data_IF_891108369026
#
_entry.id   IF_891108369026
#
_cell.length_a   1.000
_cell.length_b   1.000
_cell.length_c   1.000
_cell.angle_alpha   90.00
_cell.angle_beta   90.00
_cell.angle_gamma   90.00
#
_symmetry.space_group_name_H-M   'P 1'
#
loop_
_entity.id
_entity.type
_entity.pdbx_description
1 polymer ?
#
# COMPACT_ATOMS: atom_id res chain seq x y z
N UNK A 1 -5.10 3.64 -11.88
CA UNK A 1 -5.75 3.12 -11.19
C UNK A 1 -5.23 2.72 -9.71
N UNK A 2 -4.70 3.63 -8.99
CA UNK A 2 -4.18 2.37 -7.80
C UNK A 2 -4.89 2.04 -6.74
N UNK A 3 -4.49 0.92 -6.52
CA UNK A 3 -5.04 0.73 -4.96
C UNK A 3 -4.44 0.64 -3.39
N UNK A 4 -4.93 0.81 -2.36
CA UNK A 4 -4.52 0.04 -1.04
C UNK A 4 -5.31 -0.92 -1.22
N UNK A 5 -4.52 -1.69 -0.76
CA UNK A 5 -5.24 -3.15 0.16
C UNK A 5 -4.95 -3.09 1.14
N UNK A 6 -6.04 -3.10 2.23
CA UNK A 6 -5.85 -3.50 3.59
C UNK A 6 -7.04 -4.58 3.46
N UNK A 7 -6.93 -5.89 3.90
CA UNK A 7 -7.39 -6.79 4.52
C UNK A 7 -7.98 -5.92 6.35
N UNK A 8 -9.28 -5.61 6.42
CA UNK A 8 -9.57 -6.27 8.09
C UNK A 8 -11.05 -5.68 7.60
N UNK A 9 -11.87 -6.23 9.04
CA UNK A 9 -14.05 -6.23 9.49
C UNK A 9 -13.65 -4.79 9.91
N UNK A 10 -15.50 -4.13 9.84
CA UNK A 10 -15.80 -3.41 9.38
C UNK A 10 -16.36 -2.81 10.88
N UNK A 11 -16.58 -1.27 10.68
CA UNK A 11 -17.67 -0.59 10.87
C UNK A 11 -17.87 1.17 11.06
N UNK A 12 -18.53 1.36 10.67
CA UNK A 12 -18.81 2.83 10.28
C UNK A 12 -18.80 3.92 11.31
N UNK A 13 -18.39 5.32 11.18
CA UNK A 13 -19.48 6.28 11.18
C UNK A 13 -18.61 7.84 10.97
N UNK A 14 -19.38 8.72 10.13
CA UNK A 14 -18.85 10.10 9.62
C UNK A 14 -18.09 10.03 8.15
N UNK A 15 -18.58 11.75 7.67
CA UNK A 15 -19.48 11.97 6.80
C UNK A 15 -18.50 12.10 5.38
N UNK A 16 -16.94 11.89 5.51
CA UNK A 16 -16.49 11.45 4.08
C UNK A 16 -16.36 9.82 3.80
N UNK A 17 -17.10 9.60 2.45
CA UNK A 17 -17.63 8.22 2.62
C UNK A 17 -16.50 7.03 1.74
N UNK A 18 -15.82 7.10 3.07
CA UNK A 18 -15.25 5.75 3.15
C UNK A 18 -16.37 4.39 3.00
N UNK A 19 -15.70 3.71 1.24
CA UNK A 19 -16.53 2.73 0.83
C UNK A 19 -15.31 1.66 0.77
N UNK A 20 -15.73 0.57 1.94
CA UNK A 20 -15.19 -0.61 1.83
C UNK A 20 -15.93 -1.70 1.33
N UNK A 21 -15.37 -2.04 -0.02
CA UNK A 21 -15.99 -3.14 -0.82
C UNK A 21 -15.52 -4.40 -0.98
N UNK A 22 -15.92 -6.07 -1.37
CA UNK A 22 -15.11 -7.02 -1.43
C UNK A 22 -14.94 -6.52 -3.00
N UNK A 23 -13.46 -6.91 -2.89
CA UNK A 23 -12.67 -6.87 -3.98
C UNK A 23 -13.03 -7.85 -5.15
N UNK A 24 -13.23 -6.74 -6.35
CA UNK A 24 -13.12 -8.16 -7.51
C UNK A 24 -11.94 -9.24 -7.99
N UNK A 25 -12.61 -10.54 -8.18
CA UNK A 25 -12.05 -11.56 -8.44
C UNK A 25 -10.91 -11.83 -8.75
N UNK A 26 -10.61 -10.73 -9.99
CA UNK A 26 -9.62 -10.56 -10.61
C UNK A 26 -8.18 -10.09 -9.75
N UNK A 27 -9.35 -8.74 -8.70
CA UNK A 27 -7.63 -8.16 -7.60
C UNK A 27 -8.11 -9.53 -6.56
N UNK A 28 -8.58 -10.21 -5.95
CA UNK A 28 -8.47 -11.07 -5.52
C UNK A 28 -7.20 -12.07 -5.50
N UNK A 29 -6.90 -12.11 -6.75
CA UNK A 29 -6.41 -13.60 -7.69
C UNK A 29 -4.73 -12.71 -7.23
N UNK A 30 -5.13 -11.26 -8.19
CA UNK A 30 -3.53 -10.38 -7.99
C UNK A 30 -2.76 -10.63 -6.94
N UNK A 31 -3.52 -10.14 -5.56
CA UNK A 31 -3.02 -10.21 -4.57
C UNK A 31 -2.73 -10.76 -4.02
N UNK A 32 -2.96 -12.30 -3.67
CA UNK A 32 -2.71 -13.51 -3.17
C UNK A 32 -1.77 -14.23 -4.24
N UNK A 33 -1.62 -14.21 -5.45
CA UNK A 33 0.03 -14.58 -6.46
C UNK A 33 1.14 -13.51 -5.54
N UNK A 34 0.66 -11.82 -5.57
CA UNK A 34 1.65 -11.37 -4.98
C UNK A 34 1.71 -11.77 -3.77
N UNK A 35 1.16 -11.90 -2.79
CA UNK A 35 1.38 -12.35 -1.32
C UNK A 35 2.14 -14.07 -1.57
N UNK A 36 1.80 -14.71 -2.25
CA UNK A 36 2.47 -15.92 -2.07
C UNK A 36 3.67 -15.72 -2.84
N UNK A 37 4.30 -14.72 -3.95
CA UNK A 37 5.87 -14.97 -4.46
C UNK A 37 6.42 -13.83 -3.90
N UNK A 38 6.10 -13.26 -2.46
CA UNK A 38 6.88 -12.64 -1.90
C UNK A 38 6.57 -12.04 -0.49
N UNK A 39 6.25 -13.26 -0.46
CA UNK A 39 6.35 -13.61 1.34
C UNK A 39 7.64 -14.66 1.61
N UNK A 40 8.07 -14.12 2.52
CA UNK A 40 9.71 -14.71 3.33
C UNK A 40 9.36 -14.93 4.50
N UNK A 41 9.95 -16.25 5.00
CA UNK A 41 10.06 -16.60 6.45
C UNK A 41 11.14 -15.94 7.27
N UNK A 42 10.76 -15.16 7.91
CA UNK A 42 11.67 -14.23 8.65
C UNK A 42 12.03 -15.15 9.98
N UNK A 43 13.05 -15.71 10.32
CA UNK A 43 13.02 -16.76 11.65
C UNK A 43 12.07 -16.85 12.21
N UNK A 44 12.72 -17.75 13.24
CA UNK A 44 12.13 -18.91 13.83
C UNK A 44 10.85 -18.08 14.84
N UNK A 45 10.00 -17.75 15.00
CA UNK A 45 8.64 -17.95 15.26
C UNK A 45 7.22 -18.30 14.64
N UNK A 46 7.61 -18.13 13.19
CA UNK A 46 6.64 -18.21 12.19
C UNK A 46 6.42 -19.51 11.54
N UNK A 47 5.87 -20.86 12.32
CA UNK A 47 5.47 -21.99 11.77
C UNK A 47 4.68 -22.39 10.64
N UNK A 48 4.48 -21.28 9.61
CA UNK A 48 4.04 -20.91 8.71
C UNK A 48 4.80 -20.84 7.07
N UNK A 49 4.34 -21.89 6.13
CA UNK A 49 5.37 -22.14 5.53
C UNK A 49 4.93 -21.38 3.88
N UNK A 50 3.55 -20.94 4.49
CA UNK A 50 3.09 -20.27 3.44
C UNK A 50 1.62 -19.32 3.91
N UNK A 51 1.20 -18.08 3.21
CA UNK A 51 0.17 -17.37 3.81
C UNK A 51 -1.34 -17.56 2.85
N UNK A 52 -2.16 -17.65 3.27
CA UNK A 52 -3.83 -17.64 2.62
C UNK A 52 -4.18 -16.09 2.74
N UNK A 53 -4.39 -15.81 1.49
CA UNK A 53 -5.65 -14.38 1.32
C UNK A 53 -6.77 -14.77 1.86
N UNK A 54 -7.16 -14.90 2.91
CA UNK A 54 -8.82 -14.89 3.06
C UNK A 54 -9.93 -14.21 2.74
N UNK A 55 -9.19 -12.78 2.78
CA UNK A 55 -10.69 -11.90 2.23
C UNK A 55 -9.09 -10.59 1.63
N UNK A 56 -9.66 -9.77 0.66
CA UNK A 56 -9.40 -8.20 0.28
C UNK A 56 -10.54 -7.49 0.37
N UNK A 57 -10.07 -6.11 0.95
CA UNK A 57 -11.36 -5.22 1.15
C UNK A 57 -10.00 -3.96 0.06
N UNK A 58 -11.00 -3.00 -0.69
CA UNK A 58 -10.90 -1.98 -1.68
C UNK A 58 -11.19 -0.89 -0.64
N UNK A 59 -10.07 -0.04 -0.08
CA UNK A 59 -10.46 1.22 -0.05
C UNK A 59 -10.90 2.17 -1.14
N UNK A 60 -12.12 2.84 -0.52
CA UNK A 60 -12.21 3.15 -1.67
C UNK A 60 -12.57 5.38 -1.02
N UNK A 61 -11.62 6.29 -0.87
CA UNK A 61 -12.04 7.10 -0.29
C UNK A 61 -11.68 8.32 -1.73
N UNK A 62 -12.67 8.98 -2.29
CA UNK A 62 -12.58 10.22 -3.11
C UNK A 62 -11.76 11.37 -2.37
N UNK A 63 -11.49 12.01 -1.61
CA UNK A 63 -10.65 13.03 -0.90
C UNK A 63 -9.32 12.46 -1.13
N UNK A 64 -8.98 11.37 -0.46
CA UNK A 64 -8.05 10.83 -0.32
C UNK A 64 -7.06 10.41 -1.72
N UNK A 65 -7.93 10.06 -2.89
CA UNK A 65 -7.54 9.37 -4.06
C UNK A 65 -6.85 10.78 -5.02
N UNK A 66 -8.17 11.72 -5.31
CA UNK A 66 -7.72 13.22 -5.79
C UNK A 66 -6.49 13.82 -5.12
N UNK A 67 -6.43 13.67 -3.65
CA UNK A 67 -4.77 14.15 -3.52
C UNK A 67 -3.67 13.83 -4.02
N UNK A 68 -4.33 12.23 -3.74
CA UNK A 68 -2.44 10.87 -4.66
C UNK A 68 -2.61 11.49 -5.83
N UNK A 69 -3.56 11.20 -6.89
CA UNK A 69 -3.54 11.70 -7.91
C UNK A 69 -3.00 13.13 -8.29
N UNK A 70 -3.05 13.94 -7.76
CA UNK A 70 -2.49 15.66 -8.04
C UNK A 70 -0.95 15.26 -7.69
N UNK A 71 -1.14 14.36 -6.22
CA UNK A 71 0.92 14.43 -5.95
C UNK A 71 1.59 13.68 -7.29
N UNK A 72 0.86 12.99 -7.52
CA UNK A 72 1.30 11.79 -8.68
C UNK A 72 1.67 12.81 -9.57
N UNK A 73 0.82 13.45 -10.12
CA UNK A 73 1.34 14.32 -11.57
C UNK A 73 2.58 15.25 -10.88
N UNK A 74 2.53 15.96 -10.04
CA UNK A 74 3.65 16.64 -9.29
C UNK A 74 4.57 16.05 -9.39
N UNK A 75 4.85 14.58 -9.32
CA UNK A 75 5.92 14.30 -8.97
C UNK A 75 6.54 13.87 -10.52
N UNK A 76 5.37 13.58 -11.10
CA UNK A 76 6.08 12.78 -12.91
C UNK A 76 5.89 14.27 -13.41
N UNK A 77 6.05 15.87 -13.33
CA UNK A 77 6.23 16.76 -13.79
C UNK A 77 7.36 17.10 -13.13
N UNK A 78 7.78 16.75 -11.84
CA UNK A 78 9.23 17.64 -11.21
C UNK A 78 10.33 16.07 -11.68
N UNK A 79 10.03 14.81 -11.79
CA UNK A 79 11.04 13.91 -12.68
C UNK A 79 11.44 14.10 -13.92
N UNK A 80 10.50 14.52 -14.59
CA UNK A 80 10.85 15.09 -16.29
C UNK A 80 11.48 16.20 -16.05
N UNK A 81 11.54 17.42 -15.30
CA UNK A 81 12.48 18.35 -15.44
C UNK A 81 13.70 18.32 -14.54
N UNK A 82 13.48 17.69 -13.61
CA UNK A 82 14.86 17.21 -12.75
C UNK A 82 15.08 16.35 -12.23
N UNK A 83 14.88 14.99 -12.69
CA UNK A 83 15.00 13.49 -12.43
C UNK A 83 16.26 13.19 -13.17
N UNK A 84 17.19 13.58 -13.13
CA UNK A 84 18.38 13.10 -14.33
C UNK A 84 19.27 12.58 -13.32
N UNK A 85 19.27 11.25 -13.35
CA UNK A 85 20.08 10.30 -12.64
C UNK A 85 19.56 9.39 -11.90
N UNK A 86 17.85 9.86 -11.30
CA UNK A 86 16.93 8.75 -10.50
C UNK A 86 16.62 7.16 -11.25
N UNK A 87 17.47 6.44 -10.56
CA UNK A 87 17.19 4.54 -11.40
C UNK A 87 15.64 4.65 -10.35
N UNK A 88 15.04 3.96 -11.69
CA UNK A 88 13.21 3.11 -11.02
C UNK A 88 14.32 2.14 -10.94
N UNK A 89 13.80 1.21 -9.56
CA UNK A 89 13.93 0.05 -9.24
C UNK A 89 12.94 -0.72 -9.24
N UNK A 90 12.98 -1.96 -10.40
CA UNK A 90 11.45 -3.40 -10.55
C UNK A 90 12.17 -3.68 -8.94
N UNK A 91 10.64 -3.69 -8.70
CA UNK A 91 9.71 -4.05 -7.23
C UNK A 91 9.47 -5.55 -7.48
N UNK A 92 9.00 -6.89 -6.74
CA UNK A 92 8.65 -7.64 -6.61
C UNK A 92 7.63 -7.57 -6.82
N UNK A 93 6.46 -6.84 -6.76
CA UNK A 93 5.29 -6.47 -7.10
C UNK A 93 4.98 -5.98 -8.23
N UNK A 94 5.44 -5.47 -8.96
CA UNK A 94 5.36 -5.09 -10.36
C UNK A 94 4.64 -6.03 -11.41
N UNK A 95 4.96 -7.09 -11.12
CA UNK A 95 3.86 -8.32 -12.25
C UNK A 95 2.96 -8.30 -12.46
N UNK A 96 2.09 -8.06 -10.93
CA UNK A 96 0.58 -8.10 -10.44
C UNK A 96 -0.04 -7.00 -10.42
N UNK A 97 0.75 -5.65 -10.90
CA UNK A 97 -0.62 -4.32 -10.84
C UNK A 97 0.23 -3.56 -11.62
N UNK A 98 -0.72 -2.74 -12.07
CA UNK A 98 -0.33 -1.48 -12.98
C UNK A 98 0.09 -0.41 -12.42
N UNK A 99 1.49 0.14 -12.93
CA UNK A 99 2.13 1.34 -12.47
C UNK A 99 2.01 2.11 -13.47
N UNK A 100 1.97 3.68 -13.17
CA UNK A 100 2.58 4.74 -13.58
C UNK A 100 4.09 5.42 -13.87
N UNK A 101 4.90 4.61 -14.84
CA UNK A 101 6.47 4.75 -14.73
C UNK A 101 7.01 6.27 -14.28
N UNK A 102 6.27 7.31 -15.06
CA UNK A 102 6.26 8.24 -15.11
C UNK A 102 6.67 9.33 -13.80
N UNK A 103 6.05 8.65 -12.74
CA UNK A 103 6.04 8.92 -11.51
C UNK A 103 7.37 8.15 -10.21
N UNK A 104 7.52 7.11 -10.87
CA UNK A 104 8.26 5.97 -10.03
C UNK A 104 6.86 5.11 -9.61
N UNK A 105 6.05 4.84 -10.12
CA UNK A 105 4.76 4.54 -8.72
C UNK A 105 5.22 2.81 -8.61
N UNK A 106 4.64 2.91 -7.41
CA UNK A 106 5.68 1.38 -7.37
C UNK A 106 4.08 0.59 -6.19
N UNK A 107 3.76 -0.44 -6.48
CA UNK A 107 3.02 -1.49 -5.19
C UNK A 107 3.97 -1.85 -3.85
N UNK A 108 3.29 -1.49 -3.14
CA UNK A 108 4.50 -1.78 -2.15
C UNK A 108 3.67 -2.38 -0.32
N UNK A 109 3.73 -3.21 0.43
CA UNK A 109 2.98 -3.75 1.41
C UNK A 109 2.91 -2.56 2.70
N UNK A 110 2.56 -2.60 3.29
CA UNK A 110 2.06 -1.89 4.25
C UNK A 110 2.00 -2.67 6.13
N UNK A 111 2.77 -3.66 6.40
CA UNK A 111 2.24 -3.80 7.44
C UNK A 111 1.93 -3.33 8.74
N UNK A 112 1.03 -3.16 9.52
CA UNK A 112 0.49 -2.15 10.74
C UNK A 112 -0.50 -2.91 11.76
N UNK A 113 -1.54 -2.74 12.60
CA UNK A 113 -2.40 -3.36 13.51
C UNK A 113 -3.68 -2.84 12.76
N UNK A 114 -4.63 -3.78 12.89
CA UNK A 114 -5.90 -3.41 12.62
C UNK A 114 -6.49 -2.26 13.01
N UNK A 115 -6.56 -1.66 14.22
CA UNK A 115 -6.80 0.11 14.20
C UNK A 115 -6.26 0.86 13.23
N UNK A 116 -4.88 0.75 13.54
CA UNK A 116 -4.10 1.75 12.17
C UNK A 116 -4.55 2.00 10.52
N UNK A 117 -5.16 0.60 10.71
CA UNK A 117 -5.36 0.31 9.22
C UNK A 117 -6.52 0.66 9.39
N UNK A 118 -7.51 0.88 9.91
CA UNK A 118 -8.87 1.75 9.92
C UNK A 118 -8.38 3.10 9.60
N UNK A 119 -7.65 3.65 10.37
CA UNK A 119 -7.69 4.95 10.41
C UNK A 119 -6.63 5.44 9.35
N UNK A 120 -5.84 4.94 8.59
CA UNK A 120 -5.50 4.67 7.65
C UNK A 120 -6.40 4.91 6.50
N UNK A 121 -7.26 3.97 6.21
CA UNK A 121 -8.45 3.56 5.17
C UNK A 121 -9.14 5.52 5.98
N UNK A 122 -9.62 5.79 7.13
CA UNK A 122 -10.22 6.56 7.11
C UNK A 122 -9.70 8.28 6.63
N UNK A 123 -8.46 7.86 6.85
CA UNK A 123 -7.85 9.86 6.29
C UNK A 123 -6.59 9.95 6.07
N UNK A 124 -6.53 8.58 5.42
CA UNK A 124 -4.63 8.90 4.59
C UNK A 124 -3.59 8.32 5.47
N UNK A 125 -2.26 8.20 5.08
CA UNK A 125 -1.10 8.21 6.37
C UNK A 125 -1.08 9.63 7.13
N UNK A 126 -0.46 9.45 8.04
CA UNK A 126 -0.08 10.68 8.64
C UNK A 126 1.45 10.42 9.20
N UNK A 127 2.18 11.44 8.58
CA UNK A 127 3.73 10.79 8.78
C UNK A 127 3.79 11.62 9.92
N UNK A 128 3.23 12.36 10.75
CA UNK A 128 3.74 13.33 11.89
C UNK A 128 2.90 12.89 13.38
N UNK A 129 2.48 11.68 12.91
CA UNK A 129 1.50 10.88 14.14
C UNK A 129 2.12 9.92 14.72
N UNK A 130 3.96 9.63 14.46
CA UNK A 130 4.34 8.40 14.65
C UNK A 130 5.22 8.64 15.85
N UNK A 131 5.21 7.63 16.51
CA UNK A 131 6.03 6.82 17.87
C UNK A 131 7.44 6.92 17.28
N UNK A 132 8.72 6.88 18.61
CA UNK A 132 10.08 6.80 18.11
C UNK A 132 10.41 5.64 17.89
N UNK A 133 9.90 4.64 17.64
CA UNK A 133 10.15 3.41 17.41
C UNK A 133 10.24 3.27 16.13
N UNK A 134 11.13 2.12 15.50
CA UNK A 134 11.43 1.84 14.39
C UNK A 134 11.66 3.04 13.10
N UNK A 135 12.61 4.15 13.20
CA UNK A 135 12.77 4.97 12.78
C UNK A 135 14.13 4.32 11.88
N UNK A 136 14.55 3.29 11.89
CA UNK A 136 16.30 3.20 11.12
C UNK A 136 16.76 4.45 10.34
N UNK A 137 15.92 4.74 9.25
CA UNK A 137 15.66 5.77 7.83
C UNK A 137 14.91 7.19 8.46
N UNK A 138 14.67 7.42 10.04
CA UNK A 138 14.37 8.50 10.07
C UNK A 138 12.83 8.57 10.50
N UNK A 139 12.38 9.61 10.34
CA UNK A 139 10.90 10.03 10.99
C UNK A 139 10.07 9.87 9.10
N UNK A 140 9.52 8.79 8.98
CA UNK A 140 8.30 8.23 7.97
C UNK A 140 7.66 7.30 7.65
N UNK A 141 7.41 7.30 6.37
CA UNK A 141 6.67 5.69 5.67
C UNK A 141 7.42 4.69 5.99
N UNK A 142 7.08 3.37 6.22
CA UNK A 142 7.50 2.32 5.93
C UNK A 142 7.07 1.15 5.09
N UNK A 143 7.61 1.02 3.78
CA UNK A 143 6.94 0.29 3.10
C UNK A 143 7.62 -1.27 2.77
N UNK A 144 7.18 -2.31 1.83
CA UNK A 144 8.07 -3.14 1.88
C UNK A 144 7.58 -4.20 0.29
N UNK A 145 8.17 -4.86 -0.28
CA UNK A 145 8.53 -5.49 -1.21
C UNK A 145 7.70 -6.86 -1.20
N UNK A 146 8.44 -6.85 0.03
CA UNK A 146 8.13 -8.39 0.57
C UNK A 146 6.46 -8.74 1.70
N UNK A 147 5.79 -10.07 1.63
CA UNK A 147 4.47 -9.65 2.29
C UNK A 147 5.12 -9.93 3.92
N UNK A 148 4.96 -9.21 4.14
CA UNK A 148 5.04 -9.38 6.09
C UNK A 148 4.05 -10.38 6.72
#
# INVERSE_FOLDING_TARGET
>A
RAQAVEVFLSHTEKPHRLITRSSAPAMLHAISKAVAATFIKMSEPLKADKLQVLEVQRVEHPDLWDAYVRRREEIAADLRENGSGLVSVPVQTDPYFSCDDSSNERWLFHGTLPSAGRSIAASGFAPDARSARGTLFGKGLYFTECAP
#
